data_IF_979147258413
#
_entry.id   IF_979147258413
#
_cell.length_a   1.000
_cell.length_b   1.000
_cell.length_c   1.000
_cell.angle_alpha   90.00
_cell.angle_beta   90.00
_cell.angle_gamma   90.00
#
_symmetry.space_group_name_H-M   'P 1'
#
loop_
_entity.id
_entity.type
_entity.pdbx_description
1 polymer ?
#
# COMPACT_ATOMS: atom_id res chain seq x y z
N UNK A 1 24.40 -23.44 9.81
CA UNK A 1 22.99 -22.16 10.01
C UNK A 1 22.92 -22.30 11.46
N UNK A 2 21.79 -21.11 12.10
CA UNK A 2 22.06 -21.45 13.51
C UNK A 2 20.80 -21.66 13.82
N UNK A 3 21.22 -22.62 14.58
CA UNK A 3 19.70 -23.67 15.47
C UNK A 3 18.47 -22.91 15.37
N UNK A 4 18.35 -21.59 15.45
CA UNK A 4 17.08 -21.10 15.83
C UNK A 4 16.78 -20.91 14.62
N UNK A 5 17.25 -20.08 13.57
CA UNK A 5 16.67 -20.52 11.86
C UNK A 5 16.51 -21.77 11.62
N UNK A 6 16.90 -22.74 12.09
CA UNK A 6 16.43 -23.97 11.53
C UNK A 6 15.14 -24.15 12.15
N UNK A 7 14.78 -24.14 13.59
CA UNK A 7 13.69 -24.16 14.36
C UNK A 7 12.67 -23.01 13.25
N UNK A 8 13.03 -22.04 13.15
CA UNK A 8 12.13 -20.60 12.44
C UNK A 8 11.90 -21.20 11.32
N UNK A 9 12.37 -22.17 10.20
CA UNK A 9 11.94 -22.69 9.47
C UNK A 9 11.24 -23.99 8.90
N UNK A 10 11.50 -24.46 10.04
CA UNK A 10 11.02 -26.06 10.20
C UNK A 10 9.46 -25.57 10.72
N UNK A 11 9.22 -24.44 11.62
CA UNK A 11 7.82 -24.10 11.54
C UNK A 11 6.42 -24.11 10.85
N UNK A 12 5.74 -24.77 10.92
CA UNK A 12 4.31 -24.91 10.32
C UNK A 12 3.74 -23.32 9.68
N UNK A 13 4.27 -22.53 10.42
CA UNK A 13 3.58 -21.14 9.72
C UNK A 13 4.45 -20.69 9.21
N UNK A 14 5.93 -21.05 8.66
CA UNK A 14 6.42 -19.99 7.80
C UNK A 14 6.77 -20.58 6.68
N UNK A 15 6.36 -21.56 6.17
CA UNK A 15 5.98 -21.34 4.43
C UNK A 15 4.87 -20.34 4.04
N UNK A 16 3.56 -20.35 4.63
CA UNK A 16 2.28 -19.27 4.08
C UNK A 16 3.13 -17.95 4.31
N UNK A 17 3.69 -17.84 5.45
CA UNK A 17 4.04 -16.29 5.76
C UNK A 17 5.62 -15.78 5.13
N UNK A 18 5.80 -16.73 4.48
CA UNK A 18 7.26 -16.40 4.00
C UNK A 18 6.93 -15.77 2.68
N UNK A 19 5.89 -16.62 1.64
CA UNK A 19 5.30 -16.22 0.54
C UNK A 19 4.20 -15.23 0.56
N UNK A 20 3.80 -14.60 1.66
CA UNK A 20 2.91 -13.37 2.39
C UNK A 20 4.02 -12.29 2.13
N UNK A 21 4.80 -12.49 2.91
CA UNK A 21 6.20 -11.26 2.88
C UNK A 21 6.81 -11.18 1.46
N UNK A 22 7.29 -12.07 1.14
CA UNK A 22 7.51 -12.06 -0.89
C UNK A 22 6.45 -11.03 -1.27
N UNK A 23 5.39 -11.58 -1.09
CA UNK A 23 4.48 -10.76 -2.08
C UNK A 23 4.36 -9.11 -1.50
N UNK A 24 4.90 -8.89 -0.57
CA UNK A 24 5.03 -7.46 -0.09
C UNK A 24 3.46 -6.90 1.08
N UNK A 25 3.09 -8.43 1.50
CA UNK A 25 2.44 -8.20 2.51
C UNK A 25 2.94 -7.79 3.55
N UNK A 26 2.45 -6.34 4.73
CA UNK A 26 2.51 -6.43 5.87
C UNK A 26 1.99 -6.81 7.33
N UNK A 27 2.27 -7.43 7.85
CA UNK A 27 2.34 -8.43 8.92
C UNK A 27 1.90 -7.67 10.52
N UNK A 28 1.01 -7.06 10.88
CA UNK A 28 0.17 -6.40 12.06
C UNK A 28 -0.26 -7.40 12.87
N UNK A 29 -0.79 -6.71 13.99
CA UNK A 29 -0.96 -7.08 15.34
C UNK A 29 -1.97 -8.22 15.41
N UNK A 30 -3.35 -7.72 14.28
CA UNK A 30 -4.06 -8.72 14.18
C UNK A 30 -3.97 -10.14 13.40
N UNK A 31 -2.82 -10.19 12.72
CA UNK A 31 -2.19 -11.35 12.38
C UNK A 31 -1.77 -12.20 13.39
N UNK A 32 -2.37 -12.41 15.01
CA UNK A 32 -1.83 -12.79 15.58
C UNK A 32 -0.37 -13.89 16.07
N UNK A 33 -1.11 -15.22 15.27
CA UNK A 33 -0.10 -16.45 15.21
C UNK A 33 1.42 -16.15 14.20
N UNK A 34 1.05 -15.13 12.95
CA UNK A 34 2.14 -14.59 12.26
C UNK A 34 3.32 -13.93 12.84
N UNK A 35 2.52 -12.70 13.70
CA UNK A 35 3.19 -11.35 14.42
C UNK A 35 3.76 -12.37 15.41
N UNK A 36 2.91 -13.29 16.80
CA UNK A 36 3.99 -13.53 17.59
C UNK A 36 5.10 -14.47 16.90
N UNK A 37 5.12 -15.57 15.70
CA UNK A 37 6.31 -15.98 15.11
C UNK A 37 7.62 -15.09 14.83
N UNK A 38 6.75 -14.23 13.99
CA UNK A 38 7.85 -12.92 13.43
C UNK A 38 8.94 -12.37 14.78
N UNK A 39 8.18 -12.23 15.83
CA UNK A 39 8.38 -11.57 17.17
C UNK A 39 9.50 -12.41 17.36
N UNK A 40 9.19 -13.60 17.76
CA UNK A 40 10.32 -15.15 18.51
C UNK A 40 11.57 -15.04 17.70
N UNK A 41 11.50 -15.06 16.14
CA UNK A 41 12.51 -15.01 15.60
C UNK A 41 12.81 -14.27 14.63
N UNK A 42 12.59 -12.79 15.50
CA UNK A 42 13.18 -11.74 14.17
C UNK A 42 14.21 -11.87 13.93
N UNK A 43 15.49 -11.86 14.59
CA UNK A 43 17.32 -12.02 14.65
C UNK A 43 17.40 -12.47 13.46
N UNK A 44 17.02 -14.01 13.50
CA UNK A 44 17.17 -15.16 12.68
C UNK A 44 16.53 -14.82 11.31
N UNK A 45 15.29 -14.48 11.34
CA UNK A 45 14.31 -14.18 10.03
C UNK A 45 15.58 -12.92 9.14
N UNK A 46 15.28 -11.70 10.30
CA UNK A 46 16.19 -10.65 9.31
C UNK A 46 17.71 -11.40 8.41
N UNK A 47 18.63 -11.65 9.32
CA UNK A 47 19.46 -12.80 8.42
C UNK A 47 19.09 -13.58 7.65
N UNK A 48 18.21 -14.34 7.56
CA UNK A 48 17.16 -14.87 6.40
C UNK A 48 17.19 -14.30 5.39
N UNK A 49 16.62 -13.46 5.33
CA UNK A 49 16.17 -12.14 4.25
C UNK A 49 17.33 -11.63 3.47
N UNK A 50 18.27 -11.25 4.70
CA UNK A 50 19.16 -10.21 3.90
C UNK A 50 20.22 -11.30 2.83
N UNK A 51 20.01 -12.60 3.33
CA UNK A 51 20.72 -13.11 1.78
C UNK A 51 20.17 -13.09 0.36
N UNK A 52 19.07 -12.46 0.54
CA UNK A 52 18.13 -12.37 -0.65
C UNK A 52 18.00 -10.71 -0.94
N UNK A 53 19.16 -9.98 -0.27
CA UNK A 53 19.88 -8.21 -0.20
C UNK A 53 17.92 -8.08 -0.02
N UNK A 54 17.36 -8.57 0.80
CA UNK A 54 16.12 -7.58 1.36
C UNK A 54 16.32 -7.86 3.01
N UNK A 55 15.91 -6.58 3.49
CA UNK A 55 15.75 -6.55 5.15
C UNK A 55 14.49 -6.56 5.07
N UNK A 56 14.06 -7.37 6.63
CA UNK A 56 12.63 -7.55 7.73
C UNK A 56 13.08 -6.68 8.21
N UNK A 57 12.05 -5.97 8.25
CA UNK A 57 11.88 -4.21 9.21
C UNK A 57 10.17 -4.90 9.91
N UNK A 58 10.75 -4.10 11.28
CA UNK A 58 9.54 -3.71 12.19
C UNK A 58 9.55 -2.40 11.91
N UNK A 59 8.27 -2.00 12.14
CA UNK A 59 8.01 -0.11 12.30
C UNK A 59 7.67 -0.12 13.89
N UNK A 60 8.26 1.07 14.01
CA UNK A 60 7.33 1.60 14.98
C UNK A 60 6.02 1.48 15.81
N UNK A 61 5.13 1.12 14.43
CA UNK A 61 3.62 1.13 14.92
C UNK A 61 3.72 -0.47 15.06
N UNK A 62 4.73 -1.24 14.87
CA UNK A 62 4.64 -2.86 15.48
C UNK A 62 4.51 -3.98 14.05
N UNK A 63 4.04 -3.84 13.07
CA UNK A 63 4.03 -4.57 11.60
C UNK A 63 5.24 -4.83 11.30
N UNK A 64 4.97 -5.54 10.52
CA UNK A 64 6.42 -6.85 9.78
C UNK A 64 6.26 -6.33 8.34
N UNK A 65 7.42 -5.92 7.43
CA UNK A 65 7.27 -6.12 6.28
C UNK A 65 8.46 -6.28 5.88
N UNK A 66 8.75 -7.04 4.34
CA UNK A 66 10.23 -6.70 3.73
C UNK A 66 10.45 -5.51 2.82
N UNK A 67 11.71 -5.13 3.33
CA UNK A 67 12.09 -3.55 2.52
C UNK A 67 12.94 -4.40 1.18
N UNK A 68 13.22 -4.46 0.04
CA UNK A 68 14.12 -4.84 -0.87
C UNK A 68 15.04 -3.23 -1.11
N UNK A 69 16.59 -4.20 -1.23
CA UNK A 69 17.97 -3.18 -1.39
C UNK A 69 17.51 -3.17 -2.98
N UNK A 70 18.53 -2.59 -3.49
CA UNK A 70 18.81 -2.30 -4.94
C UNK A 70 19.11 -3.24 -5.41
N UNK A 71 19.70 -4.16 -4.85
CA UNK A 71 20.39 -5.47 -5.24
C UNK A 71 19.38 -6.61 -5.20
N UNK A 72 18.45 -6.34 -4.46
CA UNK A 72 17.55 -7.44 -4.11
C UNK A 72 17.11 -8.70 -5.24
N UNK A 73 16.80 -9.86 -4.80
CA UNK A 73 16.92 -11.24 -5.38
C UNK A 73 15.70 -11.71 -5.44
N UNK A 74 14.52 -10.86 -5.16
CA UNK A 74 13.39 -11.26 -4.73
C UNK A 74 12.24 -10.20 -5.80
N UNK A 75 11.56 -10.17 -6.99
CA UNK A 75 11.11 -9.36 -7.51
C UNK A 75 10.09 -8.10 -6.78
N UNK A 76 10.23 -7.30 -7.32
CA UNK A 76 9.55 -5.95 -6.67
C UNK A 76 8.46 -5.91 -7.91
N UNK A 77 7.23 -5.04 -6.96
CA UNK A 77 6.55 -4.11 -7.49
C UNK A 77 6.62 -2.84 -7.26
N UNK A 78 6.12 -1.72 -7.75
CA UNK A 78 6.04 -0.47 -7.44
C UNK A 78 4.34 -0.12 -7.58
N UNK A 79 3.88 0.90 -6.55
CA UNK A 79 2.50 1.07 -6.59
C UNK A 79 2.02 2.26 -7.43
N UNK A 80 0.97 2.52 -8.28
CA UNK A 80 0.91 3.79 -8.77
C UNK A 80 0.31 4.78 -8.06
N UNK A 81 0.56 5.84 -8.55
CA UNK A 81 0.32 7.55 -8.18
C UNK A 81 -1.64 7.07 -7.29
N UNK A 82 -1.98 6.33 -7.88
CA UNK A 82 -3.12 6.56 -7.34
C UNK A 82 -3.74 5.52 -6.66
N UNK A 83 -2.60 3.92 -6.33
CA UNK A 83 -2.62 3.26 -5.01
C UNK A 83 -1.72 3.88 -3.77
N UNK A 84 -0.82 5.14 -4.14
CA UNK A 84 -0.84 5.97 -2.80
C UNK A 84 -1.17 6.74 -2.54
N UNK A 85 -1.92 7.66 -3.56
CA UNK A 85 -2.95 8.58 -2.90
C UNK A 85 -3.82 8.01 -2.27
N UNK A 86 -4.89 6.94 -2.53
CA UNK A 86 -5.50 5.89 -1.52
C UNK A 86 -5.17 5.66 -0.72
N UNK A 87 -3.68 4.97 -0.37
CA UNK A 87 -2.94 4.80 0.89
C UNK A 87 -2.89 5.91 1.64
N UNK A 88 -2.64 6.97 1.27
CA UNK A 88 -2.48 8.44 2.19
C UNK A 88 -3.62 8.51 2.85
N UNK A 89 -5.15 8.38 2.10
CA UNK A 89 -6.34 8.88 2.62
C UNK A 89 -6.75 7.85 3.41
N UNK A 90 -6.38 6.62 3.52
CA UNK A 90 -6.47 5.45 4.72
C UNK A 90 -6.20 5.90 5.55
N UNK A 91 -4.49 6.52 5.49
CA UNK A 91 -3.96 6.45 6.99
C UNK A 91 -4.08 8.03 7.22
N UNK A 92 -4.82 9.23 6.02
CA UNK A 92 -5.97 9.90 6.95
C UNK A 92 -7.18 9.88 7.87
N UNK A 93 -7.93 8.58 6.87
CA UNK A 93 -8.57 8.17 7.85
C UNK A 93 -8.63 7.49 9.29
N UNK A 94 -7.66 6.95 9.35
CA UNK A 94 -6.98 5.94 10.55
C UNK A 94 -7.01 7.11 11.38
N UNK A 95 -6.59 8.40 11.02
CA UNK A 95 -6.22 9.53 12.17
C UNK A 95 -7.17 10.12 12.76
N UNK A 96 -8.74 9.91 11.97
CA UNK A 96 -9.45 10.99 11.96
C UNK A 96 -10.39 10.28 13.02
N UNK A 97 -10.89 11.62 14.17
CA UNK A 97 -11.70 11.00 15.06
C UNK A 97 -12.86 10.34 14.60
N UNK A 98 -13.11 10.76 13.52
CA UNK A 98 -14.58 9.80 12.65
C UNK A 98 -14.15 8.64 12.80
N UNK A 99 -13.24 7.68 12.32
CA UNK A 99 -12.41 6.27 13.00
C UNK A 99 -13.29 5.77 14.42
N UNK A 100 -13.33 6.19 15.36
CA UNK A 100 -13.87 6.28 16.74
C UNK A 100 -15.52 5.73 16.53
N UNK A 101 -16.40 7.21 15.65
CA UNK A 101 -17.67 7.03 15.37
C UNK A 101 -18.12 5.74 14.42
N UNK A 102 -17.21 5.21 13.50
CA UNK A 102 -17.45 3.73 13.06
C UNK A 102 -16.88 2.71 13.88
N UNK A 103 -16.29 3.02 14.70
CA UNK A 103 -15.22 1.44 14.82
C UNK A 103 -14.69 0.78 14.28
N UNK A 104 -13.69 1.84 13.88
CA UNK A 104 -12.60 1.75 13.12
C UNK A 104 -13.28 0.77 11.17
N UNK A 105 -14.54 1.17 10.78
CA UNK A 105 -15.02 0.31 10.07
C UNK A 105 -15.61 1.35 8.45
N UNK A 106 -15.13 1.11 7.66
CA UNK A 106 -15.21 2.19 6.37
C UNK A 106 -15.90 1.95 5.52
N UNK A 107 -16.67 1.98 4.55
CA UNK A 107 -16.78 2.22 2.93
C UNK A 107 -15.98 2.89 1.74
N UNK A 108 -16.17 1.93 1.00
CA UNK A 108 -16.12 1.93 -0.07
C UNK A 108 -16.63 3.53 -0.95
N UNK A 109 -17.33 4.14 -0.76
CA UNK A 109 -18.18 4.84 -1.05
C UNK A 109 -17.26 6.62 0.25
N UNK A 110 -17.21 6.37 1.20
CA UNK A 110 -16.96 7.14 2.31
C UNK A 110 -15.16 7.79 1.77
N UNK A 111 -14.29 6.35 1.57
CA UNK A 111 -12.78 6.41 1.10
C UNK A 111 -13.11 7.59 -0.55
N UNK A 112 -14.00 7.05 -1.29
CA UNK A 112 -14.24 7.63 -2.57
C UNK A 112 -14.54 8.82 -2.42
N UNK A 113 -15.50 9.65 -1.61
CA UNK A 113 -15.91 11.19 -1.10
C UNK A 113 -14.57 11.46 -0.43
N UNK A 114 -14.23 11.19 0.57
CA UNK A 114 -12.83 11.78 1.15
C UNK A 114 -11.60 11.68 0.14
N UNK A 115 -11.42 10.98 -0.66
CA UNK A 115 -10.23 11.33 -1.64
C UNK A 115 -10.89 11.88 -2.66
N UNK A 116 -11.83 12.53 -3.40
CA UNK A 116 -12.57 13.39 -4.61
C UNK A 116 -12.59 15.15 -3.76
N UNK A 117 -12.65 14.52 -2.20
CA UNK A 117 -12.65 16.31 -1.22
C UNK A 117 -11.12 16.63 -0.76
N UNK A 118 -10.57 15.66 -0.76
CA UNK A 118 -9.07 16.05 -0.28
C UNK A 118 -8.24 16.51 -1.59
N UNK A 119 -8.41 15.68 -2.49
CA UNK A 119 -7.21 15.70 -3.51
C UNK A 119 -8.09 16.63 -5.22
N UNK A 120 -7.01 17.17 -6.00
CA UNK A 120 -7.23 17.89 -6.75
C UNK A 120 -8.42 16.79 -7.66
N UNK A 121 -9.40 17.22 -8.23
CA UNK A 121 -10.03 16.24 -8.85
C UNK A 121 -9.99 16.35 -10.48
N UNK A 122 -9.74 17.52 -11.03
CA UNK A 122 -9.14 17.52 -12.12
C UNK A 122 -7.66 16.65 -12.47
N UNK A 123 -7.00 16.61 -11.19
CA UNK A 123 -5.60 15.40 -11.37
C UNK A 123 -5.91 14.04 -10.98
N UNK A 124 -7.21 13.50 -10.12
CA UNK A 124 -7.39 12.64 -10.32
C UNK A 124 -7.52 12.17 -11.71
N UNK A 125 -8.61 12.86 -12.63
CA UNK A 125 -9.25 12.37 -13.75
C UNK A 125 -8.40 12.15 -14.60
N UNK A 126 -7.13 13.09 -14.52
CA UNK A 126 -6.04 12.61 -15.52
C UNK A 126 -4.85 11.34 -15.14
N UNK A 127 -5.07 10.68 -14.11
CA UNK A 127 -4.79 9.31 -13.66
C UNK A 127 -6.12 8.21 -14.01
N UNK A 128 -7.08 8.38 -14.66
CA UNK A 128 -7.87 7.60 -15.26
C UNK A 128 -7.57 7.85 -16.87
N UNK A 129 -7.55 8.66 -17.40
CA UNK A 129 -7.43 9.22 -18.74
C UNK A 129 -6.56 10.68 -18.83
N UNK A 130 -5.65 10.41 -19.86
CA UNK A 130 -5.07 11.90 -19.63
C UNK A 130 -5.73 13.13 -20.83
N UNK A 131 -6.94 12.18 -21.49
CA UNK A 131 -8.15 13.66 -21.95
C UNK A 131 -9.16 13.68 -21.15
N UNK A 132 -9.43 12.99 -20.12
CA UNK A 132 -10.56 13.19 -19.13
C UNK A 132 -10.95 14.63 -19.15
N UNK A 133 -12.14 14.79 -19.88
CA UNK A 133 -12.83 16.18 -19.27
C UNK A 133 -13.93 16.33 -18.26
N UNK A 134 -13.72 15.61 -17.35
CA UNK A 134 -14.56 15.55 -16.24
C UNK A 134 -15.88 14.76 -15.75
N UNK A 135 -15.99 14.09 -17.13
CA UNK A 135 -17.57 13.68 -17.74
C UNK A 135 -18.19 12.65 -16.40
N UNK A 136 -19.28 12.43 -16.20
CA UNK A 136 -20.11 11.32 -15.16
C UNK A 136 -19.33 9.80 -15.20
N UNK A 137 -19.10 9.29 -16.90
CA UNK A 137 -18.24 8.31 -17.10
C UNK A 137 -16.85 8.08 -16.37
N UNK A 138 -16.24 9.42 -16.50
CA UNK A 138 -14.76 9.16 -16.33
C UNK A 138 -14.81 8.93 -14.59
N UNK A 139 -15.74 9.84 -14.22
CA UNK A 139 -15.86 10.17 -12.36
C UNK A 139 -16.25 8.27 -11.86
N UNK A 140 -16.85 7.85 -12.97
CA UNK A 140 -17.30 6.03 -12.56
C UNK A 140 -16.43 5.40 -12.57
N UNK A 141 -15.31 5.70 -13.93
CA UNK A 141 -13.81 5.12 -13.99
C UNK A 141 -12.74 4.97 -12.87
N UNK A 142 -12.78 6.27 -12.26
CA UNK A 142 -12.19 6.64 -11.04
C UNK A 142 -12.93 5.99 -10.12
N UNK A 143 -13.51 5.65 -9.85
CA UNK A 143 -14.45 4.99 -8.71
C UNK A 143 -14.18 3.31 -8.83
N UNK A 144 -14.25 2.81 -10.09
CA UNK A 144 -13.51 1.40 -10.04
C UNK A 144 -11.97 0.87 -10.01
N UNK A 145 -11.23 1.92 -10.16
CA UNK A 145 -9.58 2.21 -10.24
C UNK A 145 -9.33 2.51 -8.80
N UNK A 146 -10.12 3.35 -7.95
CA UNK A 146 -9.85 3.45 -6.55
C UNK A 146 -10.34 2.47 -5.76
N UNK A 147 -11.47 1.01 -6.22
CA UNK A 147 -11.83 -0.04 -5.96
C UNK A 147 -10.75 -1.10 -6.47
N UNK A 148 -10.19 -0.92 -7.81
CA UNK A 148 -9.02 -2.02 -7.61
C UNK A 148 -7.84 -2.18 -6.94
N UNK A 149 -7.30 -0.25 -6.92
CA UNK A 149 -6.16 -0.18 -5.79
C UNK A 149 -6.73 -0.75 -4.44
N UNK A 150 -7.53 -0.74 -3.66
CA UNK A 150 -8.14 -1.10 -2.18
C UNK A 150 -7.81 -2.08 -2.02
N UNK A 151 -8.04 -3.49 -3.60
CA UNK A 151 -8.09 -4.76 -3.22
C UNK A 151 -6.88 -4.78 -3.29
N UNK A 152 -5.61 -4.06 -4.15
CA UNK A 152 -4.41 -4.11 -4.04
C UNK A 152 -3.58 -3.94 -2.90
N UNK A 153 -4.29 -3.09 -2.27
CA UNK A 153 -3.73 -2.29 -0.41
C UNK A 153 -4.55 -3.82 0.21
N UNK A 154 -5.28 -4.53 0.68
CA UNK A 154 -5.89 -5.72 0.63
C UNK A 154 -4.80 -6.89 0.72
N UNK A 155 -4.14 -6.81 0.08
CA UNK A 155 -3.01 -7.99 -0.20
C UNK A 155 -1.83 -7.35 0.14
N UNK A 156 -1.21 -6.34 0.36
CA UNK A 156 -0.33 -5.60 0.77
C UNK A 156 -0.78 -6.07 2.60
N UNK A 157 -1.98 -6.29 3.12
CA UNK A 157 -2.14 -6.45 4.56
C UNK A 157 -2.63 -4.78 5.16
N UNK A 158 -2.68 -3.65 4.22
CA UNK A 158 -3.32 -2.46 4.87
C UNK A 158 -5.02 -2.53 5.54
N UNK A 159 -5.59 -3.47 4.81
CA UNK A 159 -6.78 -3.23 5.21
C UNK A 159 -7.56 -4.72 5.13
N UNK A 160 -8.71 -5.02 6.10
CA UNK A 160 -9.61 -6.61 6.34
C UNK A 160 -11.03 -6.12 5.60
N UNK A 161 -11.16 -7.03 4.56
CA UNK A 161 -12.73 -6.87 4.36
C UNK A 161 -13.42 -7.49 5.61
N UNK A 162 -14.53 -7.22 6.08
CA UNK A 162 -15.50 -7.61 7.30
C UNK A 162 -16.30 -9.08 6.82
N UNK A 163 -16.91 -9.08 5.41
CA UNK A 163 -17.21 -10.49 5.10
C UNK A 163 -16.53 -10.63 3.61
N UNK A 164 -16.18 -11.54 3.43
CA UNK A 164 -15.25 -12.34 2.72
C UNK A 164 -14.91 -12.08 1.50
N UNK A 165 -16.14 -11.76 0.88
CA UNK A 165 -16.62 -11.25 -0.70
C UNK A 165 -17.41 -10.18 -0.38
N UNK A 166 -17.45 -9.49 -0.39
CA UNK A 166 -18.13 -7.73 -0.37
C UNK A 166 -17.34 -6.88 -0.14
N UNK A 167 -16.76 -5.90 -1.00
CA UNK A 167 -15.76 -4.95 -1.11
C UNK A 167 -16.78 -3.99 -0.57
N UNK A 168 -17.43 -4.14 0.09
CA UNK A 168 -18.40 -2.46 0.29
C UNK A 168 -17.71 -1.83 1.84
N UNK A 169 -17.42 -2.93 2.49
CA UNK A 169 -17.07 -2.53 3.65
C UNK A 169 -15.64 -2.93 4.40
N UNK A 170 -14.69 -2.62 4.91
CA UNK A 170 -13.06 -3.00 5.32
C UNK A 170 -12.84 -2.05 6.33
N UNK A 171 -12.02 -2.80 7.43
CA UNK A 171 -11.12 -2.06 8.52
C UNK A 171 -10.34 -1.42 8.24
N UNK A 172 -9.28 -0.92 8.18
CA UNK A 172 -7.82 -0.39 8.24
C UNK A 172 -7.08 -0.59 9.40
N UNK A 173 -5.97 -1.55 8.80
CA UNK A 173 -4.79 -2.04 9.76
C UNK A 173 -3.49 -1.05 10.04
N UNK A 174 -3.07 -1.15 11.22
CA UNK A 174 -1.61 0.02 11.40
C UNK A 174 -0.80 0.18 10.80
N UNK A 175 -0.66 -1.17 9.70
CA UNK A 175 0.43 -1.09 8.30
C UNK A 175 -0.03 0.01 7.33
N UNK A 176 -0.96 0.38 7.65
CA UNK A 176 -1.00 2.17 6.67
C UNK A 176 -0.21 2.94 6.87
N UNK A 177 0.40 3.36 8.76
CA UNK A 177 1.21 4.31 8.68
C UNK A 177 2.54 3.61 7.85
N UNK A 178 2.61 2.82 6.93
CA UNK A 178 3.49 3.27 5.81
C UNK A 178 3.77 4.10 4.93
N UNK A 179 2.12 4.79 4.60
CA UNK A 179 1.77 5.74 3.61
C UNK A 179 2.02 7.05 4.33
N UNK A 180 2.03 7.19 5.83
CA UNK A 180 2.22 8.52 6.82
C UNK A 180 3.33 8.13 7.54
N UNK A 181 4.84 7.81 6.81
CA UNK A 181 5.92 7.77 7.01
C UNK A 181 6.42 9.24 7.22
N UNK A 182 6.34 10.29 6.20
CA UNK A 182 6.94 11.28 5.86
C UNK A 182 6.37 12.19 6.98
N UNK A 183 5.34 12.04 7.91
CA UNK A 183 4.67 13.19 8.55
C UNK A 183 4.53 12.37 10.24
N UNK A 184 5.11 11.25 10.43
CA UNK A 184 5.64 10.65 11.83
C UNK A 184 6.08 11.87 12.53
N UNK A 185 6.79 12.81 12.44
CA UNK A 185 7.73 13.54 12.98
C UNK A 185 6.92 14.80 13.25
N UNK A 186 5.81 15.12 12.51
CA UNK A 186 5.17 16.26 12.68
C UNK A 186 4.38 16.48 13.70
N UNK A 187 4.38 17.75 14.48
CA UNK A 187 3.65 17.99 16.03
C UNK A 187 2.05 17.53 15.71
N UNK A 188 1.80 18.29 14.34
CA UNK A 188 0.07 17.57 13.99
C UNK A 188 0.51 16.89 12.52
N UNK A 189 0.29 15.42 12.86
CA UNK A 189 0.63 13.83 11.96
C UNK A 189 -0.58 14.19 10.94
N UNK A 190 -1.83 14.61 10.92
CA UNK A 190 -3.53 14.98 10.32
C UNK A 190 -3.03 16.04 9.39
N UNK A 191 -2.72 17.43 9.87
CA UNK A 191 -2.28 18.75 8.83
C UNK A 191 -1.53 18.16 7.81
N UNK A 192 -0.09 17.45 8.50
CA UNK A 192 0.77 17.17 7.64
C UNK A 192 0.42 16.31 6.53
N UNK A 193 -0.34 15.34 6.91
CA UNK A 193 -1.30 14.28 5.69
C UNK A 193 -1.87 15.01 4.81
N UNK A 194 -2.60 15.42 5.23
CA UNK A 194 -3.24 16.56 4.26
C UNK A 194 -2.95 17.92 3.52
N UNK A 195 -1.23 18.31 3.51
CA UNK A 195 -0.48 18.93 3.03
C UNK A 195 -0.11 17.72 1.80
N UNK A 196 0.19 16.68 2.37
CA UNK A 196 1.07 15.72 1.25
C UNK A 196 -0.35 15.43 0.25
N UNK A 197 -1.47 15.13 0.88
CA UNK A 197 -2.21 14.37 -0.70
C UNK A 197 -2.81 15.59 -1.34
N UNK A 198 -2.73 17.08 -0.90
CA UNK A 198 -3.08 18.06 -1.87
C UNK A 198 -2.28 18.54 -2.34
N UNK A 199 -0.89 18.27 -2.06
CA UNK A 199 0.27 19.29 -2.88
C UNK A 199 0.79 18.08 -4.09
N UNK A 200 -0.12 17.03 -4.00
CA UNK A 200 0.16 15.86 -5.08
C UNK A 200 2.07 15.08 -4.52
N UNK A 201 2.16 15.75 -3.47
CA UNK A 201 3.17 14.86 -2.89
C UNK A 201 3.72 13.42 -2.73
N UNK A 202 3.12 12.59 -2.91
CA UNK A 202 2.90 10.92 -3.86
C UNK A 202 4.50 11.04 -4.17
N UNK A 203 4.76 12.24 -4.57
CA UNK A 203 6.39 12.09 -5.84
C UNK A 203 7.65 12.39 -5.07
N UNK A 204 7.75 12.22 -3.76
CA UNK A 204 9.01 12.50 -3.23
C UNK A 204 8.89 10.85 -2.31
N UNK A 205 8.56 9.93 -3.40
CA UNK A 205 9.21 8.44 -3.42
C UNK A 205 10.58 8.75 -2.54
N UNK A 206 10.70 8.28 -1.67
CA UNK A 206 11.92 8.06 -0.79
C UNK A 206 12.61 7.13 -1.68
N UNK A 207 14.41 7.77 -2.04
CA UNK A 207 14.95 7.08 -3.06
C UNK A 207 15.35 6.02 -2.87
N UNK A 208 14.91 5.16 -2.20
CA UNK A 208 14.68 3.64 -1.85
C UNK A 208 14.08 3.16 -3.08
N UNK A 209 13.02 3.89 -3.81
CA UNK A 209 12.16 3.23 -4.76
C UNK A 209 11.80 3.09 -5.91
N UNK A 210 13.06 4.12 -6.57
CA UNK A 210 12.95 4.38 -8.26
C UNK A 210 14.16 3.42 -8.56
N UNK A 211 13.75 2.82 -10.03
CA UNK A 211 14.28 2.63 -11.26
C UNK A 211 13.32 2.73 -12.48
N UNK A 212 13.47 3.93 -13.14
CA UNK A 212 13.12 3.95 -14.12
C UNK A 212 12.64 2.87 -15.20
N UNK A 213 11.27 2.86 -15.42
CA UNK A 213 10.64 1.26 -16.74
C UNK A 213 10.24 2.93 -17.20
N UNK A 214 10.94 3.68 -18.47
CA UNK A 214 10.36 4.14 -20.02
C UNK A 214 10.11 3.09 -21.08
N UNK A 215 8.59 3.25 -20.38
CA UNK A 215 8.27 2.21 -21.59
C UNK A 215 6.54 2.24 -21.33
N UNK A 216 6.41 3.11 -21.97
CA UNK A 216 5.27 3.69 -22.42
C UNK A 216 5.08 3.47 -23.90
N UNK A 217 4.55 2.40 -23.27
CA UNK A 217 3.88 2.21 -25.01
C UNK A 217 3.20 3.06 -25.95
N UNK A 218 4.42 3.81 -26.68
CA UNK A 218 3.55 4.35 -27.82
C UNK A 218 2.94 3.51 -29.02
N UNK A 219 1.79 3.33 -28.72
CA UNK A 219 0.40 2.87 -29.94
C UNK A 219 0.69 4.43 -30.35
N UNK A 220 0.79 5.10 -30.98
CA UNK A 220 0.42 5.87 -31.66
C UNK A 220 0.70 5.17 -33.22
N UNK A 221 -1.19 5.16 -33.82
CA UNK A 221 -0.96 5.64 -35.30
C UNK A 221 -0.09 5.23 -36.16
N UNK A 222 0.04 3.72 -36.44
CA UNK A 222 0.48 3.49 -37.82
C UNK A 222 -0.65 3.42 -39.09
N UNK A 223 -0.36 4.77 -39.51
CA UNK A 223 -1.09 5.15 -40.92
C UNK A 223 -0.63 4.24 -42.15
N UNK A 224 -1.95 3.42 -42.88
CA UNK A 224 -1.90 3.25 -43.54
C UNK A 224 -2.92 2.92 -44.61
N UNK A 225 -3.12 4.40 -45.30
CA UNK A 225 -3.83 4.86 -46.38
C UNK A 225 -3.42 4.65 -47.69
N UNK A 226 -4.43 3.92 -48.47
CA UNK A 226 -4.10 3.84 -50.15
C UNK A 226 -3.17 2.52 -50.18
N UNK A 227 -3.67 1.84 -51.36
CA UNK A 227 -4.26 1.32 -52.29
C UNK A 227 -5.03 0.19 -52.96
#
# INVERSE_FOLDING_TARGET
>A
MPVKLAQAIANPIFPELDSLLRSGRHIGIDELDQHAFLMDFQLELEQFYQRYNVELIRAPEGFFYLRPRSTTLIPRSVLSELDMLVGKVLCYLYLSPERLAHEGIFTLQELFDELVSLADESKLLKLVNQRSTGSDLDRQKLFDKVKTALNRLRRLGMIFFIVGNDSSRFRINESIFRFGADVRSSDDAQEAQLRLIRDGEAIKIESSLILDDNNEEQDDEVNEEIE
#
